data_IF_146035106509
#
_entry.id   IF_146035106509
#
_cell.length_a   1.000
_cell.length_b   1.000
_cell.length_c   1.000
_cell.angle_alpha   90.00
_cell.angle_beta   90.00
_cell.angle_gamma   90.00
#
_symmetry.space_group_name_H-M   'P 1'
#
loop_
_entity.id
_entity.type
_entity.pdbx_description
1 polymer ?
#
# COMPACT_ATOMS: atom_id res chain seq x y z
N UNK A 1 -53.35 -65.39 17.89
CA UNK A 1 -53.33 -64.07 18.41
C UNK A 1 -51.94 -63.44 18.23
N UNK A 2 -51.24 -62.91 17.42
CA UNK A 2 -50.08 -62.39 17.34
C UNK A 2 -49.86 -61.18 17.25
N UNK A 3 -49.46 -60.05 18.26
CA UNK A 3 -49.03 -59.31 18.32
C UNK A 3 -47.47 -58.31 17.82
N UNK A 4 -47.78 -57.95 16.89
CA UNK A 4 -47.29 -57.50 15.98
C UNK A 4 -46.05 -55.88 16.68
N UNK A 5 -45.12 -56.24 16.93
CA UNK A 5 -44.44 -54.46 17.81
C UNK A 5 -43.61 -53.80 16.43
N UNK A 6 -44.27 -52.94 15.88
CA UNK A 6 -43.73 -51.97 14.68
C UNK A 6 -42.73 -51.17 15.83
N UNK A 7 -41.46 -51.39 15.79
CA UNK A 7 -40.41 -50.60 16.46
C UNK A 7 -40.51 -49.33 15.00
N UNK A 8 -40.60 -48.00 15.25
CA UNK A 8 -40.46 -46.77 14.92
C UNK A 8 -38.87 -46.51 15.03
N UNK A 9 -38.00 -46.46 14.67
CA UNK A 9 -36.32 -46.33 14.28
C UNK A 9 -36.65 -44.69 14.22
N UNK A 10 -36.19 -43.63 14.89
CA UNK A 10 -36.35 -42.02 14.63
C UNK A 10 -34.27 -42.02 14.34
N UNK A 11 -34.42 -41.80 13.11
CA UNK A 11 -33.13 -41.53 12.46
C UNK A 11 -32.67 -40.24 12.99
N UNK A 12 -31.97 -39.30 13.91
CA UNK A 12 -32.17 -38.23 14.03
C UNK A 12 -30.84 -38.17 13.16
N UNK A 13 -31.10 -37.05 11.97
CA UNK A 13 -29.80 -36.57 11.49
C UNK A 13 -29.04 -35.85 12.02
N UNK A 14 -28.50 -35.66 12.56
CA UNK A 14 -27.31 -34.93 13.12
C UNK A 14 -26.54 -33.92 11.84
N UNK A 15 -26.89 -33.04 10.89
CA UNK A 15 -26.37 -32.10 10.52
C UNK A 15 -25.45 -31.35 11.13
N UNK A 16 -24.14 -32.02 11.37
CA UNK A 16 -22.89 -31.50 11.96
C UNK A 16 -22.71 -30.27 10.32
N UNK A 17 -23.64 -29.12 10.60
CA UNK A 17 -23.03 -27.66 9.83
C UNK A 17 -20.74 -27.88 10.88
N UNK A 18 -20.02 -28.20 10.05
CA UNK A 18 -18.90 -27.80 10.42
C UNK A 18 -18.81 -26.23 9.90
N UNK A 19 -18.43 -25.26 10.96
CA UNK A 19 -18.41 -23.98 10.77
C UNK A 19 -16.68 -24.30 10.65
N UNK A 20 -16.64 -24.04 9.31
CA UNK A 20 -15.28 -24.53 8.45
C UNK A 20 -14.49 -22.84 9.20
N UNK A 21 -13.90 -22.94 9.91
CA UNK A 21 -13.20 -21.22 10.10
C UNK A 21 -13.01 -20.94 8.83
N UNK A 22 -13.82 -19.92 8.16
CA UNK A 22 -12.89 -19.11 7.26
C UNK A 22 -11.36 -18.24 7.35
N UNK A 23 -10.88 -19.30 6.14
CA UNK A 23 -9.16 -18.21 6.47
C UNK A 23 -8.93 -17.22 6.36
N UNK A 24 -8.14 -16.39 6.79
CA UNK A 24 -8.05 -15.14 6.62
C UNK A 24 -7.76 -14.53 5.75
N UNK A 25 -8.37 -13.52 5.27
CA UNK A 25 -8.51 -12.76 3.63
C UNK A 25 -7.96 -11.36 3.53
N UNK A 26 -6.83 -10.62 3.22
CA UNK A 26 -6.94 -9.42 3.34
C UNK A 26 -7.71 -7.96 2.85
N UNK A 27 -8.74 -7.63 2.75
CA UNK A 27 -9.54 -7.06 2.01
C UNK A 27 -9.43 -5.63 2.60
N UNK A 28 -8.77 -4.55 1.75
CA UNK A 28 -8.07 -3.43 2.28
C UNK A 28 -8.37 -2.15 1.28
N UNK A 29 -8.67 -1.05 1.30
CA UNK A 29 -8.11 0.21 0.69
C UNK A 29 -7.37 1.02 0.94
N UNK A 30 -6.66 1.25 -0.14
CA UNK A 30 -5.91 2.70 0.05
C UNK A 30 -6.72 4.19 0.54
N UNK A 31 -6.48 4.68 1.57
CA UNK A 31 -6.52 6.27 2.01
C UNK A 31 -5.78 6.85 1.53
N UNK A 32 -5.59 8.00 0.73
CA UNK A 32 -4.43 8.64 -0.02
C UNK A 32 -5.14 10.05 0.21
N UNK A 33 -3.74 10.63 1.18
CA UNK A 33 -3.69 12.15 1.89
C UNK A 33 -3.16 13.33 0.55
N UNK A 34 -2.06 12.91 0.45
CA UNK A 34 -1.78 13.86 -1.02
C UNK A 34 -2.45 14.35 -1.58
N UNK A 35 -2.19 15.12 -1.81
CA UNK A 35 -3.51 16.39 -2.29
C UNK A 35 -4.90 16.37 -2.65
N UNK A 36 -4.78 15.76 -1.29
CA UNK A 36 -6.31 15.83 -0.70
C UNK A 36 -7.26 14.91 -1.42
N UNK A 37 -6.59 14.04 -2.72
CA UNK A 37 -7.28 12.75 -3.31
C UNK A 37 -8.01 12.08 -2.36
N UNK A 38 -7.61 11.25 -1.43
CA UNK A 38 -9.86 10.77 -0.68
C UNK A 38 -9.73 11.48 1.01
N UNK A 39 -8.52 11.61 1.63
CA UNK A 39 -9.18 12.51 2.85
C UNK A 39 -7.75 13.33 3.29
N UNK A 40 -8.03 14.19 4.13
CA UNK A 40 -9.27 15.07 4.11
C UNK A 40 -9.95 15.77 2.92
N UNK A 41 -11.05 15.93 2.37
CA UNK A 41 -11.96 17.23 1.68
C UNK A 41 -10.85 18.01 1.39
N UNK A 42 -11.34 18.47 0.42
CA UNK A 42 -10.79 20.23 0.45
C UNK A 42 -11.52 21.07 1.39
N UNK A 43 -12.73 21.03 1.54
CA UNK A 43 -14.03 21.53 1.88
C UNK A 43 -12.95 20.79 3.68
N UNK A 44 -12.47 20.17 4.74
CA UNK A 44 -12.66 20.06 5.64
C UNK A 44 -11.10 20.37 5.93
N UNK A 45 -10.42 21.36 4.95
CA UNK A 45 -8.37 21.48 5.22
C UNK A 45 -9.26 22.04 6.53
N UNK A 46 -8.04 21.92 7.73
CA UNK A 46 -8.57 23.25 8.98
C UNK A 46 -9.35 23.15 9.60
N UNK A 47 -10.69 21.76 9.01
CA UNK A 47 -12.21 21.87 9.91
C UNK A 47 -11.93 20.14 10.55
N UNK A 48 -11.29 20.10 11.88
CA UNK A 48 -11.11 19.14 12.46
C UNK A 48 -12.39 18.07 12.75
N UNK A 49 -13.70 18.62 13.01
CA UNK A 49 -14.54 17.91 13.23
C UNK A 49 -15.15 17.25 11.99
N UNK A 50 -15.23 18.37 10.82
CA UNK A 50 -15.53 17.36 9.00
C UNK A 50 -14.45 16.78 8.75
N UNK A 51 -13.05 16.82 9.14
CA UNK A 51 -12.18 15.48 8.73
C UNK A 51 -12.19 14.46 10.08
N UNK A 52 -12.79 14.03 11.33
CA UNK A 52 -13.32 12.87 11.86
C UNK A 52 -14.44 12.52 11.50
N UNK A 53 -15.35 13.28 11.01
CA UNK A 53 -16.81 12.77 10.57
C UNK A 53 -16.83 12.25 8.88
N UNK A 54 -15.83 12.95 8.43
CA UNK A 54 -15.52 12.20 7.32
C UNK A 54 -14.83 11.04 6.89
N UNK A 55 -14.15 10.61 8.18
CA UNK A 55 -13.36 9.40 8.56
C UNK A 55 -14.30 8.38 8.68
N UNK A 56 -15.07 9.17 10.00
CA UNK A 56 -16.24 8.08 10.62
C UNK A 56 -16.77 7.56 9.21
N UNK A 57 -17.54 8.01 8.57
CA UNK A 57 -18.06 7.83 7.03
C UNK A 57 -17.43 6.72 6.25
N UNK A 58 -16.22 6.74 6.17
CA UNK A 58 -15.61 6.12 5.45
C UNK A 58 -15.10 4.93 5.97
N UNK A 59 -14.61 4.90 7.22
CA UNK A 59 -14.67 3.51 7.88
C UNK A 59 -15.73 2.50 8.72
N UNK A 60 -16.86 3.46 8.35
CA UNK A 60 -18.41 3.07 8.50
C UNK A 60 -18.95 2.28 7.13
N UNK A 61 -18.59 2.97 5.83
CA UNK A 61 -18.57 2.10 4.56
C UNK A 61 -17.80 1.32 4.39
N UNK A 62 -16.73 1.32 4.98
CA UNK A 62 -15.63 0.23 4.99
C UNK A 62 -16.11 -1.35 5.77
N UNK A 63 -16.60 -1.04 6.84
CA UNK A 63 -17.11 -2.25 7.55
C UNK A 63 -18.44 -3.10 6.96
N UNK A 64 -19.49 -1.98 6.51
CA UNK A 64 -20.36 -2.26 5.47
C UNK A 64 -20.21 -2.99 4.42
N UNK A 65 -18.73 -3.01 3.83
CA UNK A 65 -17.74 -3.56 2.99
C UNK A 65 -17.65 -5.21 3.35
N UNK A 66 -17.63 -5.76 4.92
CA UNK A 66 -16.54 -6.23 5.23
C UNK A 66 -14.99 -6.10 5.14
N UNK A 67 -14.73 -4.90 4.33
CA UNK A 67 -12.75 -4.54 5.14
C UNK A 67 -12.74 -4.88 5.66
N UNK A 68 -11.05 -4.80 5.98
CA UNK A 68 -10.74 -5.80 7.47
C UNK A 68 -9.19 -4.82 7.62
N UNK A 69 -9.18 -4.08 6.82
CA UNK A 69 -7.61 -3.40 6.45
C UNK A 69 -8.00 -1.75 5.86
N UNK A 70 -6.99 -1.02 6.36
CA UNK A 70 -7.10 0.57 5.85
C UNK A 70 -5.30 0.94 5.53
N UNK A 71 -5.15 1.21 4.50
CA UNK A 71 -3.31 1.75 4.44
C UNK A 71 -3.80 2.88 3.98
N UNK A 72 -3.89 3.71 5.03
CA UNK A 72 -3.62 4.83 5.55
C UNK A 72 -2.67 6.44 5.09
N UNK A 73 -2.51 6.75 4.18
CA UNK A 73 -1.62 7.33 3.84
C UNK A 73 -0.92 8.79 5.23
N UNK A 74 0.10 8.73 5.92
CA UNK A 74 0.49 9.35 6.68
C UNK A 74 1.57 10.54 6.95
N UNK A 75 2.40 9.86 5.75
CA UNK A 75 3.58 10.64 5.50
C UNK A 75 3.74 10.67 3.89
N UNK A 76 3.11 11.59 3.42
CA UNK A 76 2.70 11.76 1.84
C UNK A 76 3.63 13.11 1.32
N UNK A 77 4.41 13.68 2.23
CA UNK A 77 5.42 15.15 1.38
C UNK A 77 6.55 15.51 2.22
N UNK A 78 6.87 14.06 2.91
CA UNK A 78 7.96 14.32 4.30
C UNK A 78 7.60 15.40 5.04
N UNK A 79 6.11 14.94 5.35
CA UNK A 79 5.47 15.59 6.40
C UNK A 79 4.60 14.95 7.11
N UNK A 80 3.84 15.17 7.80
CA UNK A 80 2.98 14.19 9.29
C UNK A 80 1.42 14.46 8.85
N UNK A 81 1.01 13.78 9.07
CA UNK A 81 -0.84 13.85 9.54
C UNK A 81 -0.97 12.90 10.50
N UNK A 82 -0.06 12.87 11.62
CA UNK A 82 0.16 12.56 13.01
C UNK A 82 1.18 13.41 13.66
N UNK A 83 1.12 13.56 14.90
CA UNK A 83 1.54 14.57 16.00
C UNK A 83 3.25 14.03 15.96
N UNK A 84 4.10 14.34 15.23
CA UNK A 84 5.48 13.75 14.97
C UNK A 84 6.45 15.17 15.84
N UNK A 85 7.56 14.87 16.05
CA UNK A 85 8.45 15.39 16.78
C UNK A 85 9.61 15.39 15.65
N UNK A 86 9.66 14.75 14.38
CA UNK A 86 10.57 14.61 13.48
C UNK A 86 10.38 15.71 12.24
N UNK A 87 8.96 15.35 11.82
CA UNK A 87 8.39 16.14 10.77
C UNK A 87 7.76 17.43 10.89
N UNK A 88 7.16 18.01 10.01
CA UNK A 88 6.06 18.73 10.17
C UNK A 88 4.96 18.74 10.18
N UNK A 89 3.61 19.50 10.61
CA UNK A 89 2.29 18.88 10.42
C UNK A 89 2.37 19.20 8.45
N UNK A 90 1.38 17.98 8.56
CA UNK A 90 0.96 18.13 7.00
C UNK A 90 -0.05 19.46 6.65
N UNK A 91 0.75 20.16 5.24
CA UNK A 91 -0.26 21.55 4.61
C UNK A 91 -1.71 20.73 4.09
N UNK A 92 -1.85 19.06 3.74
CA UNK A 92 -2.95 18.47 3.51
C UNK A 92 -4.30 18.56 4.35
N UNK A 93 -3.39 18.62 5.09
CA UNK A 93 -4.48 18.47 6.99
C UNK A 93 -5.20 20.31 7.49
N UNK A 94 -4.02 20.66 7.37
CA UNK A 94 -4.19 22.28 7.75
C UNK A 94 -4.28 23.34 6.70
N UNK A 95 -4.01 22.87 5.68
CA UNK A 95 -4.21 23.79 4.64
C UNK A 95 -2.32 24.70 4.57
N UNK A 96 -1.85 24.49 6.18
CA UNK A 96 -0.17 24.88 6.19
C UNK A 96 0.80 24.24 6.54
N UNK A 97 1.67 24.01 5.95
CA UNK A 97 2.72 23.06 6.66
C UNK A 97 3.27 23.94 8.05
N UNK A 98 3.50 22.40 8.82
CA UNK A 98 4.09 23.01 10.31
C UNK A 98 3.09 23.78 11.35
N UNK A 99 1.85 24.14 10.59
CA UNK A 99 0.54 24.64 11.42
C UNK A 99 -0.04 22.95 12.24
N UNK A 100 0.04 23.61 13.58
CA UNK A 100 -0.97 22.12 14.31
C UNK A 100 -1.75 21.63 14.32
N UNK A 101 -2.42 20.62 14.10
CA UNK A 101 -3.81 20.29 14.12
C UNK A 101 -4.12 19.84 15.70
N UNK A 102 -5.67 20.48 16.05
CA UNK A 102 -6.03 20.34 17.52
C UNK A 102 -6.31 19.28 17.69
N UNK A 103 -5.76 18.18 17.12
CA UNK A 103 -5.76 16.44 17.35
C UNK A 103 -5.20 15.33 16.55
N UNK A 104 -4.69 14.32 16.72
CA UNK A 104 -4.01 13.14 15.96
C UNK A 104 -4.60 12.49 15.52
N UNK A 105 -4.76 12.94 13.99
CA UNK A 105 -5.41 12.13 13.22
C UNK A 105 -5.45 10.79 13.09
N UNK A 106 -3.90 9.93 13.10
CA UNK A 106 -3.60 8.69 12.79
C UNK A 106 -4.11 8.06 14.30
N UNK A 107 -4.51 8.83 15.65
CA UNK A 107 -4.51 8.15 16.86
C UNK A 107 -5.69 7.82 16.73
N UNK A 108 -6.62 8.87 16.27
CA UNK A 108 -7.78 8.52 16.00
C UNK A 108 -8.56 7.87 15.08
N UNK A 109 -7.66 7.79 13.92
CA UNK A 109 -7.80 6.64 12.69
C UNK A 109 -7.97 5.37 13.27
N UNK A 110 -6.86 5.33 14.35
CA UNK A 110 -6.52 3.60 14.91
C UNK A 110 -7.29 3.44 15.95
N UNK A 111 -8.08 4.28 16.42
CA UNK A 111 -9.11 4.08 17.19
C UNK A 111 -10.75 3.76 16.98
N UNK A 112 -10.38 4.61 15.60
CA UNK A 112 -12.11 4.73 15.09
C UNK A 112 -12.31 3.20 14.04
N UNK A 113 -10.53 2.86 13.51
CA UNK A 113 -11.19 1.72 12.68
C UNK A 113 -10.80 0.12 13.82
N UNK A 114 -10.11 0.45 14.89
CA UNK A 114 -10.59 -1.19 15.63
C UNK A 114 -11.72 -0.92 16.42
N UNK A 115 -12.30 0.13 16.52
CA UNK A 115 -13.78 -0.25 17.24
C UNK A 115 -15.14 -1.12 16.43
N UNK A 116 -14.47 -1.11 14.79
CA UNK A 116 -14.84 -1.56 13.45
C UNK A 116 -14.09 -3.17 13.35
N UNK A 117 -13.27 -3.41 14.12
CA UNK A 117 -12.32 -4.19 13.32
C UNK A 117 -11.65 -4.56 12.11
N UNK A 118 -11.07 -3.31 11.65
CA UNK A 118 -10.43 -2.94 10.92
C UNK A 118 -8.85 -2.41 11.39
N UNK A 119 -7.76 -2.99 10.51
CA UNK A 119 -6.64 -2.94 11.22
C UNK A 119 -6.07 -2.03 10.00
N UNK A 120 -5.01 -1.00 10.39
CA UNK A 120 -4.40 0.10 10.45
C UNK A 120 -3.29 -0.17 9.97
N UNK A 121 -2.31 0.27 8.19
CA UNK A 121 -1.36 0.04 7.79
C UNK A 121 -1.05 0.91 7.67
N UNK A 122 -0.11 2.32 8.29
CA UNK A 122 0.32 3.14 8.31
C UNK A 122 0.96 3.43 6.86
N UNK A 123 0.44 3.94 6.11
CA UNK A 123 1.41 4.49 4.50
C UNK A 123 2.34 5.68 4.64
N UNK A 124 3.52 5.18 4.46
CA UNK A 124 4.19 6.46 3.78
C UNK A 124 5.63 6.46 3.10
N UNK A 125 5.53 7.63 2.56
CA UNK A 125 6.45 7.59 1.19
C UNK A 125 7.77 7.73 1.69
N UNK A 126 8.58 6.83 1.46
CA UNK A 126 10.04 7.10 2.03
C UNK A 126 11.03 8.24 1.56
N UNK A 127 10.89 8.96 0.15
CA UNK A 127 11.54 9.55 -0.27
C UNK A 127 11.13 11.10 -1.02
N UNK A 128 10.15 10.80 -1.34
CA UNK A 128 9.10 12.35 -1.40
C UNK A 128 9.12 13.28 -1.16
N UNK A 129 9.87 14.78 -1.32
CA UNK A 129 9.40 15.85 -0.82
C UNK A 129 8.65 16.45 -0.95
N UNK A 130 8.58 16.75 -2.08
CA UNK A 130 7.59 17.81 -3.12
C UNK A 130 6.77 16.84 -4.17
N UNK A 131 5.44 17.46 -4.26
CA UNK A 131 5.08 17.45 -5.83
C UNK A 131 5.22 18.34 -6.79
N UNK A 132 4.65 18.74 -7.83
CA UNK A 132 4.67 19.57 -8.83
C UNK A 132 4.49 20.82 -8.85
N UNK A 133 3.35 21.04 -7.61
CA UNK A 133 2.45 21.75 -7.26
C UNK A 133 3.43 22.35 -6.04
N UNK A 134 4.43 22.17 -5.48
CA UNK A 134 5.39 22.68 -4.32
C UNK A 134 6.44 23.31 -4.30
N UNK A 135 6.88 24.48 -3.96
CA UNK A 135 7.80 24.76 -4.04
C UNK A 135 9.48 24.40 -3.05
N UNK A 136 9.95 23.80 -2.96
CA UNK A 136 10.99 23.71 -1.45
C UNK A 136 11.38 25.08 -0.66
N UNK A 137 11.03 26.27 -1.17
CA UNK A 137 10.72 27.28 -0.41
C UNK A 137 9.98 27.53 0.83
N UNK A 138 9.03 26.77 0.16
CA UNK A 138 7.54 27.23 1.06
C UNK A 138 7.55 26.41 2.27
N UNK A 139 8.50 25.17 2.13
CA UNK A 139 8.68 24.43 3.30
C UNK A 139 8.84 24.92 4.77
N UNK A 140 8.27 24.23 5.90
CA UNK A 140 8.03 24.88 7.03
C UNK A 140 9.22 24.91 7.51
N UNK A 141 9.90 25.95 9.05
CA UNK A 141 11.06 26.12 8.86
C UNK A 141 11.59 24.99 10.34
N UNK A 142 11.01 23.76 10.39
CA UNK A 142 11.17 22.70 10.98
C UNK A 142 11.23 21.35 10.38
N UNK A 143 11.24 21.76 9.04
CA UNK A 143 11.03 20.92 7.65
C UNK A 143 12.69 20.39 7.65
N UNK A 144 13.35 19.12 7.92
CA UNK A 144 14.62 18.71 7.67
C UNK A 144 15.67 19.46 6.51
N UNK A 145 14.81 19.93 5.42
CA UNK A 145 15.22 20.50 4.19
C UNK A 145 15.94 21.95 4.97
N UNK A 146 15.33 22.44 5.86
CA UNK A 146 16.12 23.79 6.48
C UNK A 146 17.11 23.18 6.96
N UNK A 147 17.18 22.42 7.62
CA UNK A 147 18.76 21.55 8.64
C UNK A 147 19.80 21.20 7.71
N UNK A 148 19.19 20.03 7.02
CA UNK A 148 20.25 19.26 5.88
C UNK A 148 19.73 19.18 4.54
N UNK A 149 20.05 20.60 4.19
CA UNK A 149 19.54 20.29 2.75
C UNK A 149 20.42 19.79 1.47
N UNK A 150 21.78 19.14 1.92
CA UNK A 150 22.35 18.41 1.43
C UNK A 150 21.61 16.72 1.15
N UNK A 151 20.93 16.47 2.36
CA UNK A 151 20.57 15.37 2.21
C UNK A 151 19.22 15.73 0.83
N UNK A 152 18.71 16.45 0.08
CA UNK A 152 18.00 16.61 -0.88
C UNK A 152 18.21 16.48 -2.06
N UNK A 153 18.21 15.87 -3.13
CA UNK A 153 18.25 16.17 -4.16
C UNK A 153 17.27 16.58 -5.24
N UNK A 154 17.23 17.11 -6.18
CA UNK A 154 16.29 17.96 -7.18
C UNK A 154 15.96 16.87 -8.46
N UNK A 155 14.86 16.49 -8.76
CA UNK A 155 14.85 15.68 -10.10
C UNK A 155 13.17 16.35 -10.83
N UNK A 156 13.70 16.72 -11.91
CA UNK A 156 12.61 17.01 -12.88
C UNK A 156 12.01 18.18 -12.11
N UNK A 157 10.44 18.59 -11.53
CA UNK A 157 10.08 19.47 -11.09
C UNK A 157 9.46 18.84 -9.40
N UNK A 158 10.41 17.82 -8.73
CA UNK A 158 10.16 17.38 -7.97
C UNK A 158 11.48 17.48 -6.58
N UNK A 159 11.23 17.56 -5.62
CA UNK A 159 12.65 16.85 -4.34
C UNK A 159 12.13 16.02 -3.45
N UNK A 160 13.39 15.14 -3.95
CA UNK A 160 13.26 13.99 -2.73
C UNK A 160 14.80 13.85 -1.81
N UNK A 161 14.65 13.17 -0.56
CA UNK A 161 15.70 12.35 -0.31
C UNK A 161 16.84 11.72 -0.61
N UNK A 162 18.20 11.66 -0.92
CA UNK A 162 19.02 11.38 -1.65
C UNK A 162 19.20 9.70 -0.88
N UNK A 163 18.73 8.95 -1.51
CA UNK A 163 18.67 7.47 -1.37
C UNK A 163 20.14 6.98 -1.33
N UNK A 164 20.78 7.46 -1.46
CA UNK A 164 22.29 6.92 -1.42
C UNK A 164 22.81 7.67 0.01
N UNK A 165 22.25 7.99 1.02
CA UNK A 165 23.15 9.15 1.92
C UNK A 165 22.54 8.22 3.49
N UNK A 166 23.18 7.91 3.94
CA UNK A 166 23.23 6.79 5.55
C UNK A 166 22.48 7.82 6.25
N UNK A 167 22.43 9.39 6.18
CA UNK A 167 21.97 10.19 7.05
C UNK A 167 20.20 10.02 7.05
N UNK A 168 20.15 10.34 5.52
CA UNK A 168 18.40 9.67 5.29
C UNK A 168 17.64 8.67 5.23
N UNK A 169 18.72 7.34 5.19
CA UNK A 169 17.86 5.91 5.77
C UNK A 169 18.03 5.95 6.85
N UNK A 170 19.18 6.67 8.37
CA UNK A 170 19.23 6.30 10.02
C UNK A 170 17.87 7.43 10.22
N UNK A 171 17.25 8.17 8.97
CA UNK A 171 15.84 8.93 9.49
C UNK A 171 14.81 8.50 9.12
N UNK A 172 14.78 7.72 7.56
CA UNK A 172 13.92 6.98 7.89
C UNK A 172 13.34 6.28 8.72
N UNK A 173 14.36 5.08 9.18
CA UNK A 173 14.03 4.56 10.39
C UNK A 173 13.82 4.80 11.80
N UNK A 174 14.29 6.19 11.91
CA UNK A 174 13.15 7.44 13.09
C UNK A 174 12.19 7.04 13.10
N UNK A 175 12.08 8.04 11.46
CA UNK A 175 10.35 7.89 11.48
C UNK A 175 9.28 6.61 12.01
N UNK A 176 9.71 5.22 11.28
CA UNK A 176 9.42 4.02 11.18
C UNK A 176 9.25 3.80 12.67
N UNK A 177 10.47 4.13 13.52
CA UNK A 177 10.78 3.61 14.72
C UNK A 177 9.76 4.66 15.94
N UNK A 178 9.41 5.97 15.56
CA UNK A 178 8.37 7.14 16.50
C UNK A 178 7.05 6.69 16.19
N UNK A 179 6.53 5.81 14.61
CA UNK A 179 5.18 5.29 14.56
C UNK A 179 4.86 4.04 15.12
N UNK A 180 5.65 3.08 15.02
CA UNK A 180 5.78 1.98 15.72
C UNK A 180 5.67 2.12 17.51
N UNK A 181 6.37 2.94 17.96
CA UNK A 181 6.54 3.10 19.79
C UNK A 181 5.08 3.69 20.03
N UNK A 182 4.92 4.84 18.89
CA UNK A 182 3.60 5.18 19.83
C UNK A 182 2.27 5.21 19.29
N UNK A 183 1.96 4.47 18.13
CA UNK A 183 0.81 4.32 18.02
C UNK A 183 0.37 2.51 17.73
N UNK A 184 -0.91 2.11 17.45
CA UNK A 184 -1.63 0.78 17.77
C UNK A 184 -1.94 0.52 16.63
N UNK A 185 -0.75 0.36 15.43
CA UNK A 185 -0.96 0.15 14.30
C UNK A 185 -0.23 -1.43 13.80
N UNK A 186 -0.78 -2.36 12.54
CA UNK A 186 -0.96 -3.21 12.24
C UNK A 186 0.24 -3.63 11.08
N UNK A 187 0.61 -2.58 10.87
CA UNK A 187 1.69 -2.43 10.08
C UNK A 187 2.29 -0.83 9.25
N UNK A 188 3.25 -0.94 9.06
CA UNK A 188 4.21 -0.12 8.21
C UNK A 188 3.95 -0.45 6.25
N UNK A 189 3.45 0.64 5.94
CA UNK A 189 3.35 0.18 4.31
C UNK A 189 4.14 1.73 3.39
N UNK A 190 5.01 0.99 2.68
CA UNK A 190 5.83 1.85 1.55
C UNK A 190 4.99 1.62 0.27
N UNK A 191 5.06 2.77 -0.77
CA UNK A 191 4.90 2.57 -1.98
C UNK A 191 5.54 2.25 -2.98
N UNK A 192 5.73 2.59 -4.82
CA UNK A 192 6.64 2.38 -5.09
C UNK A 192 7.34 3.02 -5.58
N UNK A 193 7.46 4.48 -4.82
CA UNK A 193 8.66 5.82 -4.85
C UNK A 193 9.79 5.27 -4.16
N UNK A 194 10.74 4.21 -4.49
CA UNK A 194 11.98 4.82 -4.19
C UNK A 194 12.64 5.61 -4.78
N UNK A 195 13.62 4.88 -5.76
CA UNK A 195 13.68 5.89 -6.83
C UNK A 195 12.42 6.41 -7.87
N UNK A 196 12.57 8.05 -8.39
CA UNK A 196 11.44 8.32 -9.19
C UNK A 196 11.33 7.44 -10.53
N UNK A 197 10.43 8.03 -11.08
CA UNK A 197 9.96 7.14 -12.12
C UNK A 197 10.72 8.32 -13.06
N UNK A 198 11.46 7.71 -14.08
CA UNK A 198 12.20 7.91 -15.01
C UNK A 198 11.38 8.89 -15.62
N UNK A 199 12.53 10.28 -16.47
CA UNK A 199 11.88 11.37 -16.70
C UNK A 199 12.96 11.48 -18.14
N UNK A 200 12.42 11.20 -19.12
CA UNK A 200 13.03 11.36 -20.87
C UNK A 200 13.98 11.99 -20.90
N UNK A 201 15.19 11.98 -20.96
CA UNK A 201 16.24 12.69 -21.10
C UNK A 201 16.77 13.67 -19.85
N UNK A 202 16.71 13.04 -18.27
CA UNK A 202 17.09 13.68 -17.14
C UNK A 202 17.75 12.30 -16.69
N UNK A 203 18.73 12.69 -15.87
CA UNK A 203 19.49 11.43 -15.09
C UNK A 203 18.93 11.70 -13.51
N UNK A 204 18.80 10.97 -12.74
CA UNK A 204 18.44 11.28 -11.25
C UNK A 204 20.33 11.52 -10.53
N UNK A 205 20.01 12.77 -9.96
CA UNK A 205 21.55 13.31 -9.65
C UNK A 205 22.69 12.90 -8.84
N UNK A 206 23.08 11.18 -8.98
CA UNK A 206 23.62 10.74 -7.62
C UNK A 206 24.74 9.76 -8.54
N UNK A 207 25.08 10.09 -9.84
CA UNK A 207 26.26 9.83 -10.78
C UNK A 207 27.69 10.10 -10.04
N UNK A 208 27.46 11.38 -9.54
CA UNK A 208 28.68 12.01 -8.68
C UNK A 208 29.36 11.16 -7.22
N UNK A 209 27.76 11.14 -6.84
CA UNK A 209 27.78 9.97 -5.87
C UNK A 209 28.32 8.52 -5.73
N UNK A 210 27.99 8.38 -6.58
CA UNK A 210 28.57 6.91 -7.60
C UNK A 210 29.51 6.78 -7.59
N UNK A 211 30.41 7.88 -8.66
CA UNK A 211 31.83 7.42 -8.95
C UNK A 211 32.72 8.29 -7.46
N UNK A 212 32.00 8.72 -6.66
CA UNK A 212 32.96 8.64 -5.95
C UNK A 212 33.29 7.90 -4.54
N UNK A 213 32.03 6.69 -4.27
CA UNK A 213 32.09 5.91 -3.68
C UNK A 213 30.83 4.60 -4.42
N UNK A 214 31.61 3.63 -5.37
CA UNK A 214 30.86 2.37 -5.87
C UNK A 214 30.55 1.45 -5.01
N UNK A 215 31.42 1.06 -3.93
CA UNK A 215 30.99 0.12 -3.09
C UNK A 215 30.89 -1.00 -3.96
N UNK A 216 32.33 -1.53 -4.51
CA UNK A 216 32.27 -2.17 -5.57
C UNK A 216 31.46 -2.69 -6.81
N UNK A 217 30.49 -1.79 -6.52
CA UNK A 217 29.66 -2.31 -7.54
C UNK A 217 29.93 -1.72 -9.06
N UNK A 218 29.75 -2.37 -10.56
CA UNK A 218 30.22 -2.37 -11.60
C UNK A 218 29.56 -1.15 -12.55
N UNK A 219 28.28 -1.02 -11.89
CA UNK A 219 27.34 -0.11 -12.44
C UNK A 219 26.07 0.60 -11.83
N UNK A 220 26.07 1.88 -12.19
CA UNK A 220 24.75 2.98 -11.22
C UNK A 220 23.61 2.07 -10.74
N UNK A 221 22.91 1.09 -11.57
CA UNK A 221 21.86 0.34 -11.44
C UNK A 221 21.97 -0.33 -10.18
N UNK A 222 22.97 -1.44 -10.23
CA UNK A 222 22.89 -1.94 -9.22
C UNK A 222 23.72 -1.16 -7.86
N UNK A 223 24.25 -0.24 -7.96
CA UNK A 223 24.78 0.54 -6.83
C UNK A 223 23.43 1.16 -6.05
N UNK A 224 22.42 1.66 -6.85
CA UNK A 224 21.00 2.00 -6.71
C UNK A 224 20.00 1.29 -5.83
N UNK A 225 20.11 -0.23 -6.48
CA UNK A 225 19.14 -1.17 -6.09
C UNK A 225 20.24 -1.32 -4.27
N UNK A 226 21.08 -1.60 -3.98
CA UNK A 226 21.61 -1.97 -2.98
C UNK A 226 21.40 -0.74 -2.03
N UNK A 227 21.71 0.72 -2.20
CA UNK A 227 20.91 2.08 -1.76
C UNK A 227 19.74 1.55 -1.12
N UNK A 228 18.55 1.45 -1.82
CA UNK A 228 17.15 0.70 -2.02
C UNK A 228 17.25 -0.42 -0.44
N UNK A 229 17.86 -1.45 -1.14
CA UNK A 229 17.91 -2.50 -0.09
C UNK A 229 18.71 -2.70 1.52
N UNK A 230 19.49 -1.50 1.21
CA UNK A 230 20.02 -1.50 2.81
C UNK A 230 18.62 -0.44 3.58
N UNK A 231 18.03 0.75 3.02
CA UNK A 231 16.44 1.13 3.80
C UNK A 231 15.99 0.43 3.58
N UNK A 232 15.14 -1.07 3.00
CA UNK A 232 14.64 -2.07 3.39
C UNK A 232 14.82 -3.00 4.60
N UNK A 233 15.88 -3.31 4.36
CA UNK A 233 16.24 -3.99 5.94
C UNK A 233 16.45 -3.13 7.41
N UNK A 234 16.99 -2.14 6.73
CA UNK A 234 17.26 -1.36 7.92
C UNK A 234 15.29 -0.72 8.79
N UNK A 235 14.64 -0.35 7.79
CA UNK A 235 13.32 -0.43 8.48
C UNK A 235 13.08 -1.59 8.86
N UNK A 236 13.11 -2.89 8.59
CA UNK A 236 12.99 -4.13 9.14
C UNK A 236 13.39 -4.34 10.22
N UNK A 237 15.04 -3.89 10.14
CA UNK A 237 15.20 -4.38 11.61
C UNK A 237 14.85 -3.29 12.73
N UNK A 238 14.26 -1.76 12.45
CA UNK A 238 13.84 -1.38 13.37
C UNK A 238 12.67 -1.61 13.74
N UNK A 239 11.57 -1.93 12.91
CA UNK A 239 10.44 -2.68 13.24
C UNK A 239 10.33 -3.52 14.20
N UNK A 240 11.26 -4.70 13.82
CA UNK A 240 11.32 -5.85 14.31
C UNK A 240 11.66 -5.82 15.96
N UNK A 241 12.77 -4.86 15.86
CA UNK A 241 13.49 -4.32 17.39
C UNK A 241 12.74 -3.98 18.50
N UNK A 242 11.58 -3.19 17.96
CA UNK A 242 10.66 -2.61 18.82
C UNK A 242 9.22 -3.47 19.11
N UNK A 243 8.42 -3.80 17.77
CA UNK A 243 6.86 -4.34 17.89
C UNK A 243 7.32 -5.49 16.86
N UNK A 244 7.74 -6.87 17.40
CA UNK A 244 8.19 -7.94 16.39
C UNK A 244 6.68 -8.27 15.29
N UNK A 245 5.16 -8.12 16.39
CA UNK A 245 4.03 -8.18 15.25
C UNK A 245 3.69 -7.33 14.65
N UNK A 246 4.30 -6.12 14.40
CA UNK A 246 3.86 -4.82 13.47
C UNK A 246 4.25 -5.55 12.11
N UNK A 247 3.98 -5.25 10.72
CA UNK A 247 4.34 -6.00 9.86
C UNK A 247 4.98 -4.55 9.08
N UNK A 248 5.64 -5.27 7.97
CA UNK A 248 6.23 -4.25 6.89
C UNK A 248 6.13 -4.59 5.29
N UNK A 249 5.26 -3.95 4.84
CA UNK A 249 4.60 -4.44 3.72
C UNK A 249 5.14 -3.13 2.64
N UNK A 250 5.41 -3.90 1.14
CA UNK A 250 5.13 -2.66 -0.07
C UNK A 250 4.17 -2.98 -1.05
N UNK A 251 4.20 -1.82 -1.57
CA UNK A 251 3.23 -2.15 -2.98
C UNK A 251 4.23 -1.50 -3.94
N UNK A 252 4.12 -2.52 -4.50
CA UNK A 252 5.59 -2.07 -5.78
C UNK A 252 4.79 -1.81 -7.19
N UNK A 253 5.19 -1.13 -8.13
CA UNK A 253 4.72 -1.22 -9.23
C UNK A 253 4.47 -3.11 -10.25
N UNK A 254 3.61 -3.14 -10.81
CA UNK A 254 2.85 -4.18 -10.89
C UNK A 254 3.92 -4.84 -11.62
N UNK A 255 4.97 -4.60 -12.03
CA UNK A 255 5.86 -5.70 -13.08
C UNK A 255 7.57 -5.74 -12.35
N UNK A 256 7.72 -6.30 -12.12
CA UNK A 256 9.26 -6.36 -10.98
C UNK A 256 10.16 -6.45 -12.60
N UNK A 257 10.28 -7.65 -13.64
CA UNK A 257 11.15 -7.53 -14.68
C UNK A 257 10.39 -7.81 -15.92
N UNK A 258 10.48 -7.59 -17.60
CA UNK A 258 10.01 -8.11 -17.80
C UNK A 258 10.84 -9.54 -18.28
N UNK A 259 9.85 -10.68 -19.12
CA UNK A 259 10.78 -11.76 -19.09
C UNK A 259 11.76 -11.77 -20.48
N UNK A 260 11.83 -10.67 -21.52
CA UNK A 260 13.00 -10.63 -22.34
C UNK A 260 14.32 -10.10 -21.45
N UNK A 261 14.31 -9.22 -19.93
CA UNK A 261 15.52 -8.87 -19.43
C UNK A 261 15.62 -9.67 -18.69
N UNK A 262 15.03 -10.87 -18.26
CA UNK A 262 15.44 -11.29 -16.73
C UNK A 262 14.64 -13.25 -17.31
N UNK A 263 14.87 -14.19 -17.16
CA UNK A 263 13.99 -15.42 -17.98
C UNK A 263 12.70 -16.04 -16.15
N UNK A 264 13.19 -14.65 -15.18
CA UNK A 264 12.20 -15.16 -14.02
C UNK A 264 11.07 -14.38 -14.04
N UNK A 265 11.07 -12.97 -15.34
CA UNK A 265 10.15 -12.24 -15.53
C UNK A 265 9.10 -12.61 -15.58
N UNK A 266 7.98 -11.56 -15.35
CA UNK A 266 6.68 -11.54 -16.70
C UNK A 266 6.76 -11.90 -18.06
N UNK A 267 5.71 -12.33 -18.39
CA UNK A 267 5.33 -12.17 -19.99
C UNK A 267 4.90 -10.68 -20.01
N UNK A 268 5.07 -9.59 -20.03
CA UNK A 268 4.91 -8.29 -20.08
C UNK A 268 6.42 -7.38 -21.37
N UNK A 269 5.89 -6.27 -21.21
CA UNK A 269 6.19 -5.05 -21.82
C UNK A 269 6.14 -3.78 -21.61
N UNK A 270 6.52 -3.50 -20.19
CA UNK A 270 6.54 -2.53 -19.56
C UNK A 270 7.47 -1.66 -18.35
N UNK A 271 7.30 -0.45 -17.84
CA UNK A 271 8.26 -0.38 -17.27
C UNK A 271 8.23 -1.15 -15.94
N UNK A 272 9.74 -1.24 -15.22
CA UNK A 272 10.02 -1.93 -14.28
C UNK A 272 10.62 -2.03 -13.17
N UNK A 273 9.92 -2.79 -11.97
CA UNK A 273 10.86 -2.65 -10.63
C UNK A 273 11.60 -2.23 -10.33
N UNK A 274 12.72 -3.54 -11.05
CA UNK A 274 13.98 -3.68 -10.65
C UNK A 274 15.23 -3.11 -11.71
N UNK A 275 14.90 -2.36 -12.66
CA UNK A 275 15.84 -1.71 -13.97
C UNK A 275 15.66 -0.54 -13.51
N UNK A 276 14.55 0.33 -13.43
CA UNK A 276 13.98 1.97 -13.21
C UNK A 276 13.85 2.54 -12.15
N UNK A 277 13.03 1.30 -11.34
CA UNK A 277 12.43 1.74 -10.38
C UNK A 277 14.15 1.47 -9.09
N UNK A 278 14.61 0.52 -9.38
CA UNK A 278 15.71 0.31 -8.46
C UNK A 278 15.42 -0.55 -7.32
N UNK A 279 14.04 -1.54 -7.74
CA UNK A 279 13.45 -1.96 -6.53
C UNK A 279 14.01 -3.17 -6.38
N UNK A 280 14.06 -4.16 -5.80
CA UNK A 280 14.64 -5.36 -5.92
C UNK A 280 13.57 -6.23 -5.08
N UNK A 281 12.39 -6.60 -5.42
CA UNK A 281 11.45 -6.96 -4.51
C UNK A 281 11.80 -8.16 -4.24
N UNK A 282 11.98 -8.80 -5.11
CA UNK A 282 12.25 -10.77 -4.95
C UNK A 282 13.61 -10.84 -3.73
N UNK A 283 14.43 -10.07 -3.99
CA UNK A 283 15.23 -10.10 -2.91
C UNK A 283 14.98 -9.84 -1.31
N UNK A 284 14.00 -9.22 -1.22
CA UNK A 284 13.65 -8.68 -0.15
C UNK A 284 12.37 -9.71 0.83
N UNK A 285 11.38 -10.56 -0.48
CA UNK A 285 10.81 -11.25 0.08
C UNK A 285 11.57 -12.43 0.12
N UNK A 286 12.86 -13.02 -0.21
CA UNK A 286 13.60 -13.87 0.23
C UNK A 286 14.27 -14.02 1.47
N UNK A 287 14.55 -12.54 1.64
CA UNK A 287 15.63 -11.89 3.21
C UNK A 287 14.50 -12.29 4.32
N UNK A 288 12.95 -11.94 3.53
CA UNK A 288 11.76 -11.79 4.82
C UNK A 288 12.28 -10.36 5.66
N UNK A 289 12.84 -10.05 4.44
CA UNK A 289 12.67 -8.39 5.46
C UNK A 289 11.25 -7.44 4.83
N UNK A 290 10.39 -7.90 4.35
CA UNK A 290 9.11 -7.62 4.10
C UNK A 290 8.62 -8.74 4.51
N UNK A 291 7.04 -8.92 5.00
CA UNK A 291 6.28 -9.44 5.53
C UNK A 291 5.19 -9.55 3.82
N UNK A 292 4.92 -8.58 3.30
CA UNK A 292 3.67 -9.13 2.40
C UNK A 292 3.89 -7.56 1.03
N UNK A 293 3.50 -8.13 0.01
CA UNK A 293 3.54 -7.00 -1.21
C UNK A 293 1.92 -6.92 -1.66
N UNK A 294 1.44 -5.85 -2.05
CA UNK A 294 0.36 -5.71 -3.09
C UNK A 294 1.13 -4.98 -4.28
N UNK A 295 1.66 -5.71 -4.75
CA UNK A 295 1.63 -4.86 -6.87
C UNK A 295 0.88 -4.45 -7.17
N UNK A 296 0.53 -3.35 -7.84
CA UNK A 296 -0.39 -2.55 -8.35
C UNK A 296 -0.58 -3.10 -9.73
N UNK A 297 -1.67 -3.88 -9.45
CA UNK A 297 -1.81 -4.51 -11.11
C UNK A 297 -3.34 -3.49 -11.55
N UNK A 298 -2.75 -2.65 -12.44
CA UNK A 298 -4.03 -1.53 -12.66
C UNK A 298 -4.14 -1.89 -14.15
N UNK A 299 -4.03 -2.86 -14.88
CA UNK A 299 -4.51 -3.13 -16.13
C UNK A 299 -5.63 -3.87 -16.00
N UNK A 300 -6.54 -4.09 -17.38
CA UNK A 300 -6.99 -5.04 -17.32
C UNK A 300 -6.63 -6.72 -18.03
N UNK A 301 -7.80 -7.64 -17.83
CA UNK A 301 -7.29 -8.74 -18.36
C UNK A 301 -7.19 -8.72 -19.74
N UNK A 302 -6.41 -9.27 -20.33
CA UNK A 302 -5.84 -9.27 -21.88
C UNK A 302 -5.38 -8.22 -22.30
N UNK A 303 -4.54 -7.30 -21.62
CA UNK A 303 -4.07 -5.94 -22.03
C UNK A 303 -2.50 -6.80 -22.62
N UNK A 304 -2.21 -6.35 -24.11
CA UNK A 304 -1.09 -6.73 -24.65
C UNK A 304 0.23 -6.92 -23.79
N UNK A 305 0.51 -5.56 -23.22
CA UNK A 305 2.21 -5.14 -22.72
C UNK A 305 2.30 -5.02 -21.40
N UNK A 306 0.83 -5.62 -20.48
CA UNK A 306 0.77 -6.03 -18.95
C UNK A 306 -0.55 -6.47 -18.24
N UNK A 307 -0.78 -8.09 -18.98
CA UNK A 307 -1.95 -8.64 -18.83
C UNK A 307 -1.54 -8.60 -17.01
N UNK A 308 -3.76 -8.57 -16.63
CA UNK A 308 -3.81 -8.88 -15.04
C UNK A 308 -3.58 -10.23 -14.42
N UNK A 309 -4.31 -10.93 -15.65
CA UNK A 309 -3.89 -12.54 -15.58
C UNK A 309 -2.12 -12.99 -15.33
N UNK A 310 -1.74 -12.74 -16.25
CA UNK A 310 -0.23 -12.73 -16.51
C UNK A 310 0.52 -12.69 -15.19
N UNK A 311 0.26 -11.57 -14.77
CA UNK A 311 1.02 -10.89 -13.34
C UNK A 311 0.46 -11.16 -12.81
N UNK A 312 -0.94 -11.76 -12.29
CA UNK A 312 -1.63 -11.99 -10.94
C UNK A 312 -0.93 -13.29 -10.49
N UNK A 313 -1.06 -14.36 -11.55
CA UNK A 313 -0.49 -15.89 -11.81
C UNK A 313 1.51 -15.41 -11.20
N UNK A 314 2.29 -14.51 -12.17
CA UNK A 314 3.37 -14.36 -11.90
C UNK A 314 3.94 -13.90 -10.41
N UNK A 315 2.96 -12.85 -9.89
CA UNK A 315 3.20 -12.54 -8.48
C UNK A 315 2.60 -13.62 -7.21
N UNK A 316 1.85 -14.60 -7.84
CA UNK A 316 1.11 -15.02 -6.71
C UNK A 316 2.26 -16.64 -6.43
N UNK A 317 3.23 -16.99 -7.92
CA UNK A 317 4.26 -18.11 -7.76
C UNK A 317 5.18 -17.14 -6.89
N UNK A 318 5.35 -15.78 -6.85
CA UNK A 318 6.43 -15.39 -5.94
C UNK A 318 6.30 -15.46 -4.22
N UNK A 319 4.97 -16.20 -3.81
CA UNK A 319 4.45 -15.91 -2.26
C UNK A 319 5.17 -16.95 -1.55
N UNK A 320 5.70 -16.81 -0.87
CA UNK A 320 6.91 -17.31 0.43
C UNK A 320 6.04 -17.43 1.65
N UNK A 321 6.80 -18.51 2.45
CA UNK A 321 6.16 -18.94 3.82
C UNK A 321 6.52 -17.36 4.71
N UNK A 322 7.45 -16.56 4.16
CA UNK A 322 8.33 -15.41 4.71
C UNK A 322 6.99 -14.05 4.12
N UNK A 323 6.45 -14.15 3.13
CA UNK A 323 5.77 -12.73 2.48
C UNK A 323 4.60 -13.34 1.92
N UNK A 324 3.70 -12.83 1.99
CA UNK A 324 2.58 -12.93 1.26
C UNK A 324 1.98 -12.16 0.40
N UNK A 325 1.03 -12.72 -0.54
CA UNK A 325 0.85 -11.70 -1.96
C UNK A 325 -1.02 -11.17 -1.60
N UNK A 326 -0.82 -9.67 -1.65
CA UNK A 326 -2.31 -9.49 -1.93
C UNK A 326 -2.20 -8.58 -3.35
N UNK A 327 -3.29 -8.42 -4.03
CA UNK A 327 -3.86 -7.63 -5.37
C UNK A 327 -3.86 -6.28 -5.21
N UNK A 328 -3.27 -5.43 -5.55
CA UNK A 328 -3.27 -3.85 -5.85
C UNK A 328 -4.27 -3.87 -6.87
N UNK A 329 -5.79 -3.31 -6.67
CA UNK A 329 -6.67 -3.42 -7.99
C UNK A 329 -7.04 -1.89 -8.10
N UNK A 330 -7.66 -1.14 -9.09
CA UNK A 330 -7.60 0.03 -9.75
C UNK A 330 -8.99 0.58 -10.15
N UNK A 331 -10.44 0.48 -8.95
CA UNK A 331 -11.75 0.77 -9.41
C UNK A 331 -11.71 2.22 -10.06
N UNK A 332 -10.66 2.96 -9.62
CA UNK A 332 -10.79 4.28 -10.34
C UNK A 332 -11.10 4.26 -11.60
N UNK A 333 -10.10 3.38 -12.57
CA UNK A 333 -10.45 3.09 -13.77
C UNK A 333 -12.08 3.06 -14.40
N UNK A 334 -13.10 1.61 -13.30
CA UNK A 334 -14.44 2.14 -13.75
C UNK A 334 -15.08 3.10 -14.07
N UNK A 335 -15.66 3.16 -14.83
CA UNK A 335 -16.41 4.19 -15.96
C UNK A 335 -16.02 5.35 -16.77
N UNK A 336 -14.78 4.93 -16.88
CA UNK A 336 -13.65 5.96 -17.59
C UNK A 336 -14.42 5.68 -19.29
N UNK A 337 -14.43 7.00 -19.93
CA UNK A 337 -15.23 7.08 -20.88
C UNK A 337 -13.87 6.20 -22.43
N UNK A 338 -12.82 7.07 -21.63
CA UNK A 338 -12.11 7.35 -22.90
C UNK A 338 -10.77 5.54 -22.15
N UNK A 339 -11.00 4.98 -21.28
CA UNK A 339 -10.54 3.80 -20.91
C UNK A 339 -11.04 2.40 -22.04
N UNK A 340 -10.44 1.48 -21.86
CA UNK A 340 -10.69 0.43 -22.28
C UNK A 340 -11.50 -0.02 -22.10
N UNK A 341 -12.63 -0.84 -23.34
CA UNK A 341 -13.85 -1.71 -22.75
C UNK A 341 -14.59 -2.27 -21.61
N UNK A 342 -13.48 -2.94 -21.12
CA UNK A 342 -13.32 -3.74 -20.20
C UNK A 342 -13.61 -2.88 -18.87
N UNK A 343 -12.75 -1.59 -18.56
CA UNK A 343 -13.66 -0.46 -17.79
C UNK A 343 -14.64 0.05 -17.97
N UNK A 344 -15.06 0.09 -19.30
CA UNK A 344 -16.43 1.32 -18.85
C UNK A 344 -17.83 0.66 -18.60
N UNK A 345 -18.03 -0.85 -18.93
CA UNK A 345 -19.10 -1.63 -18.36
C UNK A 345 -19.00 -1.74 -16.98
N UNK A 346 -17.81 -1.62 -16.12
CA UNK A 346 -18.16 -1.91 -14.62
C UNK A 346 -18.23 -3.53 -14.12
N UNK A 347 -17.64 -4.47 -14.93
CA UNK A 347 -17.28 -5.87 -14.53
C UNK A 347 -16.02 -6.04 -14.72
N UNK A 348 -14.93 -5.16 -14.50
CA UNK A 348 -13.36 -5.84 -15.01
C UNK A 348 -12.87 -6.04 -13.62
N UNK A 349 -13.37 -5.06 -12.55
CA UNK A 349 -13.03 -5.36 -11.40
C UNK A 349 -13.29 -6.80 -10.57
N UNK A 350 -14.70 -7.05 -10.83
CA UNK A 350 -15.44 -8.42 -10.42
C UNK A 350 -14.92 -9.33 -11.67
N UNK A 351 -14.58 -9.67 -12.55
CA UNK A 351 -13.86 -10.53 -13.27
C UNK A 351 -12.28 -10.76 -12.72
N UNK A 352 -11.30 -9.34 -12.43
CA UNK A 352 -10.53 -9.92 -11.31
C UNK A 352 -10.60 -10.26 -10.04
N UNK A 353 -11.82 -9.92 -9.36
CA UNK A 353 -11.81 -10.62 -8.21
C UNK A 353 -11.90 -12.54 -8.26
N UNK A 354 -12.85 -12.96 -9.76
CA UNK A 354 -13.49 -13.64 -9.46
C UNK A 354 -11.66 -15.07 -9.93
N UNK A 355 -11.49 -14.41 -10.84
CA UNK A 355 -10.12 -14.71 -11.67
C UNK A 355 -8.87 -14.93 -9.58
N UNK A 356 -8.68 -13.78 -9.25
CA UNK A 356 -8.03 -14.21 -8.24
C UNK A 356 -8.37 -15.39 -7.10
N UNK A 357 -9.43 -15.37 -7.03
CA UNK A 357 -10.11 -16.77 -6.39
C UNK A 357 -9.86 -17.61 -6.37
N UNK A 358 -9.74 -18.16 -7.94
CA UNK A 358 -8.60 -19.59 -8.63
C UNK A 358 -7.85 -19.35 -8.36
N UNK A 359 -6.62 -18.97 -8.13
CA UNK A 359 -5.15 -18.71 -8.04
C UNK A 359 -4.63 -18.76 -6.88
N UNK A 360 -4.01 -20.03 -6.02
CA UNK A 360 -3.57 -20.20 -4.99
C UNK A 360 -2.03 -19.33 -4.91
N UNK A 361 -1.85 -18.79 -3.84
CA UNK A 361 -1.06 -17.62 -3.33
C UNK A 361 -1.68 -15.91 -3.24
N UNK A 362 -2.77 -15.64 -4.14
CA UNK A 362 -3.09 -14.63 -3.26
C UNK A 362 -4.12 -14.84 -2.79
N UNK A 363 -3.91 -14.21 -1.57
CA UNK A 363 -4.32 -14.05 -0.12
C UNK A 363 -4.92 -12.82 0.39
N UNK A 364 -5.40 -11.99 -0.91
CA UNK A 364 -5.85 -10.69 -0.16
C UNK A 364 -6.11 -9.64 -1.62
N UNK A 365 -6.73 -8.40 -1.21
CA UNK A 365 -6.78 -7.42 -2.33
C UNK A 365 -6.59 -6.15 -1.26
N UNK A 366 -6.24 -5.14 -2.35
CA UNK A 366 -6.41 -4.04 -1.92
C UNK A 366 -6.50 -2.73 -2.83
N UNK A 367 -8.10 -1.58 -2.83
CA UNK A 367 -8.54 -1.17 -3.73
C UNK A 367 -8.05 0.05 -3.60
N UNK A 368 -6.98 0.93 -4.77
CA UNK A 368 -6.51 2.01 -4.89
C UNK A 368 -7.85 2.92 -5.91
N UNK A 369 -8.99 3.62 -5.21
CA UNK A 369 -8.85 4.43 -3.81
C UNK A 369 -10.17 4.11 -2.89
N UNK A 370 -10.00 4.29 -1.88
CA UNK A 370 -11.02 4.64 -1.05
C UNK A 370 -12.12 5.17 -1.58
N UNK A 371 -12.23 6.67 -2.32
CA UNK A 371 -13.10 7.36 -2.47
C UNK A 371 -14.01 6.83 -3.66
N UNK A 372 -13.51 5.65 -4.73
CA UNK A 372 -14.51 4.97 -5.67
C UNK A 372 -14.48 3.82 -5.33
N UNK A 373 -14.58 3.26 -4.24
CA UNK A 373 -15.27 2.46 -3.40
C UNK A 373 -16.74 3.13 -2.91
N UNK A 374 -16.27 4.25 -2.12
CA UNK A 374 -17.16 4.71 -1.27
C UNK A 374 -18.52 5.61 -2.71
N UNK A 375 -18.26 5.91 -3.59
CA UNK A 375 -18.69 6.36 -4.62
C UNK A 375 -19.42 5.04 -5.19
N UNK A 376 -19.58 3.63 -4.98
CA UNK A 376 -20.05 2.56 -5.66
C UNK A 376 -19.88 2.93 -6.81
N UNK A 377 -18.69 3.45 -7.37
CA UNK A 377 -18.51 2.83 -9.08
C UNK A 377 -18.57 1.91 -9.51
N UNK A 378 -19.65 1.78 -10.95
CA UNK A 378 -20.75 0.75 -11.93
C UNK A 378 -21.13 -0.24 -10.79
N UNK A 379 -21.34 0.11 -9.44
CA UNK A 379 -22.37 -0.95 -8.28
C UNK A 379 -21.12 -2.03 -7.75
N UNK A 380 -19.64 -1.46 -7.99
CA UNK A 380 -18.73 -2.40 -7.34
C UNK A 380 -18.94 -2.66 -5.84
N UNK A 381 -19.31 -1.59 -4.86
CA UNK A 381 -19.52 -1.71 -3.75
C UNK A 381 -20.69 -2.44 -3.39
N UNK A 382 -21.18 -2.37 -3.99
CA UNK A 382 -22.58 -3.90 -3.68
C UNK A 382 -22.33 -5.33 -4.32
N UNK A 383 -21.86 -5.53 -5.19
CA UNK A 383 -21.23 -6.32 -6.14
C UNK A 383 -20.12 -7.12 -4.80
N UNK A 384 -19.14 -6.52 -4.28
CA UNK A 384 -18.14 -6.53 -2.62
C UNK A 384 -19.13 -6.98 -1.69
N UNK A 385 -20.06 -6.26 -1.40
CA UNK A 385 -21.02 -6.80 0.17
C UNK A 385 -21.85 -8.44 -0.34
N UNK A 386 -22.27 -8.52 -1.53
CA UNK A 386 -23.44 -9.13 -1.85
C UNK A 386 -22.75 -10.52 -2.19
N UNK A 387 -21.43 -10.26 -2.89
CA UNK A 387 -20.87 -11.67 -3.89
C UNK A 387 -19.47 -11.97 -3.36
N UNK A 388 -18.44 -10.79 -3.10
CA UNK A 388 -17.52 -11.36 -3.07
C UNK A 388 -16.72 -11.34 -1.02
N UNK A 389 -17.67 -10.33 -0.35
CA UNK A 389 -17.25 -10.22 0.97
C UNK A 389 -18.70 -10.23 1.86
N UNK A 390 -19.16 -11.36 1.75
CA UNK A 390 -20.48 -11.33 2.28
C UNK A 390 -20.94 -11.68 3.50
N UNK A 391 -19.55 -11.57 4.22
CA UNK A 391 -19.25 -12.04 6.04
C UNK A 391 -17.83 -11.55 6.31
N UNK A 392 -17.78 -10.90 7.15
CA UNK A 392 -16.50 -10.59 8.10
C UNK A 392 -15.82 -11.81 8.14
N UNK A 393 -14.17 -11.53 7.59
CA UNK A 393 -13.60 -12.51 8.42
C UNK A 393 -12.03 -11.60 8.61
N UNK A 394 -11.07 -11.57 9.49
CA UNK A 394 -10.23 -11.08 10.05
C UNK A 394 -8.59 -11.07 9.19
N UNK A 395 -7.74 -9.70 9.22
CA UNK A 395 -7.24 -9.93 8.61
C UNK A 395 -5.88 -10.95 8.88
N UNK A 396 -5.26 -10.87 7.41
CA UNK A 396 -3.75 -12.12 8.00
C UNK A 396 -2.94 -11.62 8.92
N UNK A 397 -2.07 -11.61 9.95
CA UNK A 397 -1.72 -11.58 10.69
C UNK A 397 -0.21 -12.39 10.94
N UNK A 398 0.55 -11.53 11.15
CA UNK A 398 2.40 -11.93 11.29
C UNK A 398 2.18 -13.13 12.73
#
# INVERSE_FOLDING_TARGET
MKKTILLLSLVTLFIMTSCAKQEPYFRAAWISTVANIDWPSKAAIGDCELQKQEMINMLDSFQAMNLNAVVFQVRPTADALYKSELEPWSHWLTGKQGEAASYDPLEFVCAEAHKRGIDVHVWINPYRVTIPAMNIEDLAPNHMYQQHPEWFVKYGKQWYYAPHLQETRDFLCQVAADLVTRYDIQAIHMDDYFYPYPIAGEEFPDSAAYANDPRGFDNIGDWRRDNVNLAIEAVHNTINSIKPNVEFGISPFGIWRNKVNDPRGSETNGLQNYDQLYADILLWMEKGWIDYVVPQLYWEIGKKVADYEILAHWWAEQATEKCRVYIGMAPFHLGEEKGADAWREGNEICRQLRLNRTIPGITGECYFRACDLIENRCNLTDSLKQVFYPTYVPAPRK
#
